data_IF_342727458740
#
_entry.id   IF_342727458740
#
_cell.length_a   1.000
_cell.length_b   1.000
_cell.length_c   1.000
_cell.angle_alpha   90.00
_cell.angle_beta   90.00
_cell.angle_gamma   90.00
#
_symmetry.space_group_name_H-M   'P 1'
#
loop_
_entity.id
_entity.type
_entity.pdbx_description
1 polymer ?
#
# COMPACT_ATOMS: atom_id res chain seq x y z
N UNK A 1 1.31 4.75 -21.92
CA UNK A 1 1.22 6.26 -20.63
C UNK A 1 2.17 7.01 -20.24
N UNK A 2 2.19 8.09 -19.95
CA UNK A 2 3.22 9.09 -19.70
C UNK A 2 2.67 8.25 -18.03
N UNK A 3 4.35 8.68 -17.51
CA UNK A 3 4.68 8.94 -15.78
C UNK A 3 3.97 9.97 -15.27
N UNK A 4 3.20 10.20 -14.56
CA UNK A 4 2.40 11.41 -13.91
C UNK A 4 3.05 11.41 -12.65
N UNK A 5 4.02 13.11 -12.85
CA UNK A 5 4.19 13.91 -11.83
C UNK A 5 3.42 14.29 -10.95
N UNK A 6 3.60 13.80 -9.28
CA UNK A 6 2.12 14.30 -8.59
C UNK A 6 2.54 15.60 -7.53
N UNK A 7 3.05 17.01 -7.57
CA UNK A 7 3.22 17.92 -6.72
C UNK A 7 2.77 18.07 -5.96
N UNK A 8 1.14 17.62 -5.26
CA UNK A 8 0.28 18.25 -4.28
C UNK A 8 1.53 18.32 -3.10
N UNK A 9 0.44 19.18 -2.78
CA UNK A 9 0.95 19.34 -0.96
C UNK A 9 0.52 19.02 0.25
N UNK A 10 -0.38 17.87 -0.25
CA UNK A 10 -1.08 17.02 0.98
C UNK A 10 -2.76 16.73 0.41
N UNK A 11 -2.99 15.44 0.91
CA UNK A 11 -2.43 14.50 0.43
C UNK A 11 -1.29 14.59 -0.81
N UNK A 12 0.32 13.89 -0.11
CA UNK A 12 1.34 14.18 -1.46
C UNK A 12 1.31 12.58 -2.02
N UNK A 13 2.26 12.51 -3.29
CA UNK A 13 2.60 11.06 -3.91
C UNK A 13 3.13 10.63 -2.80
N UNK A 14 3.07 9.38 -2.62
CA UNK A 14 3.99 8.18 -2.28
C UNK A 14 5.03 7.17 -3.21
N UNK A 15 5.92 6.70 -2.72
CA UNK A 15 6.69 6.13 -3.72
C UNK A 15 6.03 5.15 -4.27
N UNK A 16 6.57 5.25 -5.91
CA UNK A 16 5.67 3.88 -6.19
C UNK A 16 5.55 2.30 -5.73
N UNK A 17 6.95 2.22 -5.66
CA UNK A 17 7.54 0.63 -4.91
C UNK A 17 6.46 0.05 -3.77
N UNK A 18 6.27 0.90 -3.00
CA UNK A 18 5.41 1.18 -1.56
C UNK A 18 4.02 0.89 -1.87
N UNK A 19 3.45 1.70 -2.95
CA UNK A 19 2.26 1.58 -2.93
C UNK A 19 1.88 0.69 -4.25
N UNK A 20 2.90 -0.47 -5.25
CA UNK A 20 3.01 -1.96 -5.14
C UNK A 20 2.98 -2.85 -4.43
N UNK A 21 3.75 -3.07 -3.39
CA UNK A 21 3.65 -3.36 -2.29
C UNK A 21 2.67 -3.79 -1.64
N UNK A 22 1.72 -2.88 -1.31
CA UNK A 22 0.50 -2.51 -0.69
C UNK A 22 -0.57 -3.10 -1.12
N UNK A 23 -0.25 -2.81 -2.46
CA UNK A 23 -0.98 -3.18 -3.49
C UNK A 23 -1.35 -5.04 -3.50
N UNK A 24 -0.11 -5.46 -3.53
CA UNK A 24 -0.02 -7.04 -4.17
C UNK A 24 0.51 -7.88 -2.19
N UNK A 25 0.05 -7.50 -1.35
CA UNK A 25 -0.25 -8.35 0.03
C UNK A 25 -1.91 -7.45 0.73
N UNK A 26 -2.48 -6.56 -0.26
CA UNK A 26 -3.64 -5.54 0.61
C UNK A 26 -4.50 -7.10 0.73
N UNK A 27 -4.46 -8.23 0.42
CA UNK A 27 -5.50 -9.45 0.22
C UNK A 27 -5.31 -10.30 1.62
N UNK A 28 -3.84 -10.56 1.43
CA UNK A 28 -3.20 -11.79 2.05
C UNK A 28 -1.45 -11.07 2.40
N UNK A 29 -1.51 -10.76 3.61
CA UNK A 29 -0.51 -9.94 3.98
C UNK A 29 0.23 -11.21 4.93
N UNK A 30 1.74 -11.17 3.97
CA UNK A 30 2.55 -12.73 4.43
C UNK A 30 2.22 -14.15 4.91
N UNK A 31 1.31 -14.31 4.05
CA UNK A 31 0.63 -15.61 3.65
C UNK A 31 -0.53 -16.00 4.74
N UNK A 32 -0.94 -15.11 5.57
CA UNK A 32 -2.02 -15.25 6.39
C UNK A 32 -3.28 -15.72 6.25
N UNK A 33 -3.45 -14.87 4.98
CA UNK A 33 -5.13 -15.26 4.08
C UNK A 33 -5.81 -13.99 4.43
N UNK A 34 -5.33 -13.27 4.80
CA UNK A 34 -5.79 -11.94 5.28
C UNK A 34 -5.25 -10.78 5.05
N UNK A 35 -5.95 -9.84 5.11
CA UNK A 35 -5.41 -8.06 4.88
C UNK A 35 -4.52 -7.21 6.89
N UNK A 36 -3.49 -6.92 6.20
CA UNK A 36 -3.25 -6.27 7.65
C UNK A 36 -4.11 -5.23 8.11
N UNK A 37 -5.01 -4.95 7.43
CA UNK A 37 -6.30 -3.92 8.13
C UNK A 37 -7.36 -5.10 9.10
N UNK A 38 -7.13 -6.17 9.07
CA UNK A 38 -7.89 -6.91 9.71
C UNK A 38 -7.05 -7.82 10.66
N UNK A 39 -5.94 -7.42 11.22
CA UNK A 39 -5.01 -8.36 11.92
C UNK A 39 -5.10 -7.10 13.43
N UNK A 40 -5.27 -7.81 14.41
CA UNK A 40 -5.25 -7.45 16.24
C UNK A 40 -4.19 -6.50 15.73
N UNK A 41 -4.28 -5.83 16.13
CA UNK A 41 -2.27 -5.04 16.45
C UNK A 41 -2.06 -5.04 17.88
N UNK A 42 -2.51 -6.38 18.71
CA UNK A 42 -2.24 -6.70 19.57
C UNK A 42 -1.00 -8.16 19.34
N UNK A 43 -1.32 -8.25 18.14
CA UNK A 43 -0.61 -9.52 17.75
C UNK A 43 -0.98 -11.36 18.88
#
# INVERSE_FOLDING_TARGET
MAQVYNFSSGPAMLPAEVLKLAQQELCDWHGLGTSVMEISHRG
#
